data_IF_687524670548
#
_entry.id   IF_687524670548
#
_cell.length_a   1.000
_cell.length_b   1.000
_cell.length_c   1.000
_cell.angle_alpha   90.00
_cell.angle_beta   90.00
_cell.angle_gamma   90.00
#
_symmetry.space_group_name_H-M   'P 1'
#
loop_
_entity.id
_entity.type
_entity.pdbx_description
1 polymer ?
#
# COMPACT_ATOMS: atom_id res chain seq x y z
N UNK A 1 19.93 11.19 10.98
CA UNK A 1 18.77 10.56 10.37
C UNK A 1 17.54 11.61 10.07
N UNK A 2 16.27 11.07 9.32
CA UNK A 2 15.28 11.70 9.66
C UNK A 2 14.59 10.44 9.69
N UNK A 3 13.63 10.78 11.15
CA UNK A 3 12.80 9.24 10.83
C UNK A 3 13.06 8.06 11.95
N UNK A 4 12.43 7.00 12.35
CA UNK A 4 12.88 6.27 12.89
C UNK A 4 14.26 5.12 12.56
N UNK A 5 15.03 4.67 13.47
CA UNK A 5 16.43 4.09 13.08
C UNK A 5 15.77 2.83 12.69
N UNK A 6 15.06 2.58 12.77
CA UNK A 6 14.68 0.43 12.64
C UNK A 6 14.27 0.74 10.84
N UNK A 7 15.20 -0.77 10.23
CA UNK A 7 14.66 -0.94 9.20
C UNK A 7 13.21 -1.19 8.81
N UNK A 8 12.16 -1.89 10.02
CA UNK A 8 11.01 -2.17 9.74
C UNK A 8 10.17 -0.89 9.47
N UNK A 9 10.19 0.35 9.79
CA UNK A 9 9.62 1.52 9.11
C UNK A 9 9.47 1.90 8.06
N UNK A 10 10.79 1.35 7.11
CA UNK A 10 10.89 1.31 5.52
C UNK A 10 10.58 0.27 4.74
N UNK A 11 9.80 -0.76 5.79
CA UNK A 11 9.21 -2.51 4.88
C UNK A 11 7.75 -2.50 4.91
N UNK A 12 7.03 -3.35 4.26
CA UNK A 12 5.85 -3.95 3.93
C UNK A 12 4.93 -4.20 5.36
N UNK A 13 5.74 -4.27 6.83
CA UNK A 13 5.15 -4.58 7.80
C UNK A 13 4.71 -2.82 8.03
N UNK A 14 5.21 -1.68 8.08
CA UNK A 14 5.34 -0.41 8.60
C UNK A 14 3.78 -0.50 7.40
N UNK A 15 3.58 -0.54 6.15
CA UNK A 15 2.65 -0.88 5.61
C UNK A 15 1.18 -1.00 6.45
N UNK A 16 1.72 -2.18 7.06
CA UNK A 16 0.60 -2.87 7.51
C UNK A 16 0.14 -2.63 9.18
N UNK A 17 0.99 -1.81 9.63
CA UNK A 17 1.09 -1.47 10.87
C UNK A 17 0.20 0.26 10.50
N UNK A 18 0.44 0.82 9.36
CA UNK A 18 -0.18 2.55 9.10
C UNK A 18 -1.76 1.75 8.90
N UNK A 19 -2.40 0.82 8.66
CA UNK A 19 -3.23 0.08 8.01
C UNK A 19 -4.34 -0.64 9.32
N UNK A 20 -3.22 -0.92 10.31
CA UNK A 20 -3.72 -1.47 11.35
C UNK A 20 -4.34 -0.22 12.57
N UNK A 21 -3.62 0.81 12.53
CA UNK A 21 -3.81 1.77 13.48
C UNK A 21 -4.83 2.69 13.21
N UNK A 22 -4.75 3.11 11.84
CA UNK A 22 -5.66 3.92 11.07
C UNK A 22 -7.30 3.10 10.93
N UNK A 23 -7.32 1.92 10.54
CA UNK A 23 -8.38 1.55 10.65
C UNK A 23 -8.29 1.54 8.71
N UNK A 24 -7.91 2.00 8.08
CA UNK A 24 -7.66 2.36 6.52
C UNK A 24 -6.89 2.12 6.24
N UNK A 25 -6.93 1.54 5.09
CA UNK A 25 -5.92 1.18 3.88
C UNK A 25 -6.65 0.40 2.65
N UNK A 26 -5.98 0.17 1.40
CA UNK A 26 -6.41 -0.59 0.19
C UNK A 26 -6.62 -1.97 0.97
N UNK A 27 -7.43 -2.75 0.31
CA UNK A 27 -7.67 -4.14 0.69
C UNK A 27 -6.16 -4.66 0.26
N UNK A 28 -5.81 -5.47 1.39
CA UNK A 28 -4.06 -5.85 1.08
C UNK A 28 -3.73 -7.36 1.92
N UNK A 29 -3.68 -8.40 1.06
CA UNK A 29 -2.65 -9.88 1.18
C UNK A 29 -1.46 -9.74 1.46
N UNK A 30 -0.92 -10.50 2.48
CA UNK A 30 0.57 -10.62 2.85
C UNK A 30 0.56 -11.95 2.54
N UNK A 31 1.59 -12.65 1.95
CA UNK A 31 1.92 -14.01 1.84
C UNK A 31 3.15 -14.51 2.58
N UNK A 32 3.13 -14.76 2.90
CA UNK A 32 4.30 -15.60 3.30
C UNK A 32 5.03 -16.35 2.16
N UNK A 33 6.58 -16.38 2.16
CA UNK A 33 7.44 -17.23 1.09
C UNK A 33 7.05 -19.04 1.33
N UNK A 34 6.93 -19.32 -0.37
CA UNK A 34 6.41 -20.36 0.11
C UNK A 34 4.73 -20.81 -0.50
N UNK A 35 4.27 -19.77 -0.13
CA UNK A 35 2.47 -20.04 -0.14
C UNK A 35 2.10 -20.05 -1.74
N UNK A 36 1.38 -21.12 -2.38
CA UNK A 36 0.89 -21.17 -3.22
C UNK A 36 -0.40 -20.87 -3.72
N UNK A 37 -0.99 -19.82 -4.59
CA UNK A 37 -2.49 -19.59 -4.76
C UNK A 37 -3.06 -20.56 -6.10
N UNK A 38 -4.20 -20.59 -5.32
CA UNK A 38 -4.55 -21.61 -6.83
C UNK A 38 -5.95 -20.31 -7.75
N UNK A 39 -6.02 -19.55 -7.21
CA UNK A 39 -7.12 -18.33 -7.24
C UNK A 39 -6.47 -17.20 -6.83
N UNK A 40 -6.78 -15.65 -7.37
CA UNK A 40 -6.94 -14.87 -6.94
C UNK A 40 -8.10 -14.52 -6.12
N UNK A 41 -8.02 -14.16 -4.72
CA UNK A 41 -8.98 -14.06 -3.63
C UNK A 41 -10.02 -12.91 -4.20
N UNK A 42 -11.42 -12.78 -3.91
CA UNK A 42 -12.46 -12.63 -4.61
C UNK A 42 -12.44 -11.03 -4.41
N UNK A 43 -11.83 -10.88 -3.31
CA UNK A 43 -11.98 -9.54 -2.52
C UNK A 43 -10.98 -8.40 -4.26
N UNK A 44 -10.31 -9.13 -4.61
CA UNK A 44 -9.05 -8.23 -5.61
C UNK A 44 -9.66 -8.45 -6.78
N UNK A 45 -10.81 -9.10 -7.02
CA UNK A 45 -11.26 -9.62 -8.64
C UNK A 45 -12.38 -7.98 -9.43
N UNK A 46 -12.51 -7.47 -8.54
CA UNK A 46 -12.59 -5.81 -9.08
C UNK A 46 -11.69 -5.79 -9.05
N UNK A 47 -10.64 -5.16 -8.93
CA UNK A 47 -9.46 -4.40 -9.50
C UNK A 47 -8.88 -4.90 -11.03
N UNK A 48 -8.82 -4.35 -11.40
CA UNK A 48 -8.06 -4.34 -12.79
C UNK A 48 -6.64 -4.01 -12.46
N UNK A 49 -5.90 -3.57 -12.03
CA UNK A 49 -4.51 -3.17 -11.61
C UNK A 49 -4.17 -3.39 -9.53
N UNK A 50 -3.27 -4.35 -9.38
CA UNK A 50 -2.89 -4.44 -8.35
C UNK A 50 -1.43 -4.18 -7.83
N UNK A 51 -1.46 -3.48 -6.97
CA UNK A 51 0.09 -3.16 -6.72
C UNK A 51 0.68 -4.20 -5.85
N UNK A 52 1.77 -4.64 -5.96
CA UNK A 52 2.46 -6.14 -5.83
C UNK A 52 4.00 -5.84 -5.37
N UNK A 53 4.39 -5.93 -4.18
CA UNK A 53 5.37 -5.44 -3.21
C UNK A 53 6.05 -6.95 -2.83
N UNK A 54 7.22 -7.32 -3.68
CA UNK A 54 7.65 -8.17 -2.85
C UNK A 54 9.07 -7.85 -1.48
N UNK A 55 9.38 -8.42 -1.24
CA UNK A 55 9.77 -8.53 0.30
C UNK A 55 11.19 -7.86 0.02
N UNK A 56 11.52 -6.38 0.27
CA UNK A 56 12.84 -5.84 0.24
C UNK A 56 12.88 -5.78 -0.85
N UNK A 57 11.84 -5.47 -2.10
CA UNK A 57 11.87 -4.62 -3.32
C UNK A 57 10.61 -3.66 -3.54
N UNK A 58 10.80 -2.46 -4.70
CA UNK A 58 10.31 -2.00 -4.85
C UNK A 58 8.74 -2.59 -5.47
N UNK A 59 7.58 -1.18 -5.01
CA UNK A 59 6.41 -1.81 -5.34
C UNK A 59 6.04 -1.53 -6.89
N UNK A 60 5.26 -2.40 -7.73
CA UNK A 60 5.28 -2.85 -8.88
C UNK A 60 3.27 -2.74 -9.43
N UNK A 61 3.28 -1.76 -10.32
CA UNK A 61 1.65 -2.09 -10.70
C UNK A 61 1.30 -3.01 -11.68
N UNK A 62 0.41 -4.02 -11.26
CA UNK A 62 0.76 -5.52 -12.39
C UNK A 62 -1.27 -5.39 -12.62
N UNK A 63 -1.64 -5.65 -13.83
CA UNK A 63 -3.06 -6.34 -14.43
C UNK A 63 -3.43 -7.72 -13.72
N UNK A 64 -4.54 -7.60 -13.44
CA UNK A 64 -5.37 -8.42 -12.50
C UNK A 64 -4.87 -9.98 -13.75
N UNK A 65 -5.21 -9.77 -14.96
CA UNK A 65 -5.19 -11.00 -16.01
C UNK A 65 -3.67 -12.04 -15.74
N UNK A 66 -2.88 -11.40 -15.25
CA UNK A 66 -1.67 -12.23 -14.98
C UNK A 66 -0.90 -12.16 -13.96
N UNK A 67 -1.53 -11.83 -12.95
CA UNK A 67 -0.87 -12.00 -11.63
C UNK A 67 -0.37 -13.36 -10.82
N UNK A 68 -1.91 -14.07 -11.30
CA UNK A 68 -1.39 -15.24 -10.58
C UNK A 68 -0.03 -16.29 -10.58
N UNK A 69 0.00 -16.00 -11.80
CA UNK A 69 1.39 -16.59 -12.51
C UNK A 69 2.98 -15.79 -11.73
N UNK A 70 2.74 -14.78 -11.81
CA UNK A 70 3.54 -14.05 -11.41
C UNK A 70 3.77 -14.21 -9.99
N UNK A 71 2.87 -13.84 -9.37
CA UNK A 71 2.86 -14.50 -7.36
C UNK A 71 3.79 -15.14 -7.12
N UNK A 72 3.06 -16.42 -7.69
CA UNK A 72 3.32 -18.12 -7.14
C UNK A 72 4.82 -18.10 -7.56
N UNK A 73 5.65 -17.45 -9.13
CA UNK A 73 6.65 -17.41 -9.05
C UNK A 73 7.89 -16.49 -8.28
N UNK A 74 7.12 -15.01 -7.40
CA UNK A 74 7.47 -14.30 -6.53
C UNK A 74 7.59 -14.90 -5.52
N UNK A 75 6.54 -16.05 -4.72
CA UNK A 75 6.57 -16.46 -3.50
C UNK A 75 7.69 -17.59 -3.86
N UNK A 76 8.12 -18.27 -4.59
CA UNK A 76 9.23 -19.14 -4.21
C UNK A 76 10.56 -18.69 -3.82
N UNK A 77 10.25 -17.33 -4.17
CA UNK A 77 12.02 -16.48 -3.73
C UNK A 77 11.63 -15.10 -1.99
N UNK A 78 10.33 -15.29 -2.36
CA UNK A 78 10.88 -14.13 -1.51
C UNK A 78 8.94 -14.17 -0.55
N UNK A 79 8.55 -13.09 0.57
CA UNK A 79 7.10 -12.91 0.95
C UNK A 79 6.60 -12.27 -0.45
N UNK A 80 5.86 -12.11 -0.45
CA UNK A 80 4.71 -10.75 -1.54
C UNK A 80 3.77 -10.22 -0.54
N UNK A 81 3.53 -9.02 -0.66
CA UNK A 81 2.65 -8.21 -0.54
C UNK A 81 1.29 -8.00 -2.09
N UNK A 82 0.22 -7.72 -1.88
CA UNK A 82 -0.98 -8.02 -2.86
C UNK A 82 -1.89 -6.69 -2.38
N UNK A 83 -1.65 -5.63 -2.71
CA UNK A 83 -2.94 -4.49 -2.62
C UNK A 83 -3.61 -4.42 -3.38
N UNK A 84 -4.99 -3.88 -3.27
CA UNK A 84 -5.78 -3.26 -4.33
C UNK A 84 -4.87 -1.97 -4.92
N UNK A 85 -5.21 -2.06 -5.99
CA UNK A 85 -4.56 -0.67 -6.55
C UNK A 85 -5.54 0.48 -7.42
N UNK A 86 -6.55 -0.03 -8.46
CA UNK A 86 -7.15 0.99 -9.61
C UNK A 86 -8.25 -0.22 -9.71
N UNK A 87 -9.54 0.03 -9.44
CA UNK A 87 -10.74 -0.67 -10.16
C UNK A 87 -11.03 -0.90 -11.77
N UNK A 88 -11.11 0.18 -12.32
CA UNK A 88 -10.90 0.31 -13.79
C UNK A 88 -10.15 1.39 -14.52
N UNK A 89 -8.65 0.17 -14.12
CA UNK A 89 -7.28 1.02 -14.28
C UNK A 89 -6.68 1.45 -13.24
N UNK A 90 -5.76 2.57 -13.73
CA UNK A 90 -4.78 3.25 -12.74
C UNK A 90 -5.55 3.72 -11.85
N UNK A 91 -5.19 3.47 -10.02
CA UNK A 91 -5.86 4.08 -9.16
C UNK A 91 -4.74 5.56 -8.89
N UNK A 92 -5.52 6.47 -8.67
CA UNK A 92 -4.91 7.52 -8.39
C UNK A 92 -4.36 8.04 -7.25
N UNK A 93 -3.06 8.83 -7.02
CA UNK A 93 -2.14 8.90 -5.60
C UNK A 93 -1.91 9.92 -5.45
N UNK A 94 -2.02 10.62 -4.36
CA UNK A 94 -1.11 12.02 -3.78
C UNK A 94 -0.56 12.35 -3.00
N UNK A 95 0.63 12.85 -2.95
CA UNK A 95 1.63 12.99 -1.71
C UNK A 95 1.05 14.03 -0.85
N UNK A 96 1.24 14.05 0.40
CA UNK A 96 1.06 14.79 1.08
C UNK A 96 2.17 15.11 2.06
N UNK A 97 2.65 16.32 1.98
CA UNK A 97 4.10 16.36 3.13
C UNK A 97 3.22 17.27 4.36
N UNK A 98 4.27 16.31 4.79
CA UNK A 98 3.88 16.54 6.86
C UNK A 98 5.33 17.24 7.13
N UNK A 99 5.26 18.02 8.51
CA UNK A 99 4.21 18.30 9.18
C UNK A 99 3.20 19.16 8.61
N UNK A 100 1.51 19.18 9.17
CA UNK A 100 0.86 19.82 8.59
C UNK A 100 0.29 21.19 9.18
N UNK A 101 0.47 22.23 8.72
CA UNK A 101 -0.12 23.39 8.92
C UNK A 101 -1.68 23.57 10.02
N UNK A 102 -1.39 24.98 10.86
CA UNK A 102 -2.61 25.05 11.79
C UNK A 102 -3.92 25.28 10.98
N UNK A 103 -3.92 26.10 9.57
CA UNK A 103 -4.43 26.55 8.63
C UNK A 103 -5.01 25.26 7.88
N UNK A 104 -4.29 24.72 7.32
CA UNK A 104 -4.78 23.07 6.68
C UNK A 104 -5.77 22.67 7.40
N UNK A 105 -5.28 21.95 9.01
CA UNK A 105 -6.07 21.47 9.50
C UNK A 105 -7.40 22.17 10.73
N UNK A 106 -7.57 23.19 10.05
CA UNK A 106 -9.08 24.47 10.58
C UNK A 106 -9.56 24.19 9.28
N UNK A 107 -9.15 24.05 8.03
CA UNK A 107 -10.13 24.00 6.70
C UNK A 107 -11.17 22.83 6.75
N UNK A 108 -11.99 22.70 5.76
CA UNK A 108 -12.83 21.59 5.09
C UNK A 108 -11.60 20.65 4.18
N UNK A 109 -12.31 19.55 4.20
CA UNK A 109 -11.56 18.43 2.78
C UNK A 109 -12.00 19.03 1.75
N UNK A 110 -10.75 18.53 1.08
CA UNK A 110 -11.18 18.81 -0.71
C UNK A 110 -9.90 18.32 -0.69
N UNK A 111 -9.90 17.80 -2.32
CA UNK A 111 -8.76 17.18 -2.81
C UNK A 111 -7.09 18.13 -2.97
N UNK A 112 -7.59 19.57 -2.52
CA UNK A 112 -6.44 20.26 -1.90
C UNK A 112 -5.81 20.48 -0.76
N UNK A 113 -7.33 20.32 0.59
CA UNK A 113 -6.67 19.96 1.79
C UNK A 113 -7.25 18.66 2.06
N UNK A 114 -6.10 17.85 1.66
CA UNK A 114 -6.24 16.09 2.52
C UNK A 114 -6.34 16.45 4.07
N UNK A 115 -5.11 16.87 4.52
CA UNK A 115 -5.09 16.82 5.61
C UNK A 115 -5.79 16.83 7.22
N UNK A 116 -7.25 17.33 6.79
CA UNK A 116 -8.20 16.91 7.62
C UNK A 116 -8.73 15.50 7.82
N UNK A 117 -8.46 14.63 6.65
CA UNK A 117 -8.99 13.69 6.37
C UNK A 117 -8.69 12.77 7.72
N UNK A 118 -9.84 12.27 8.27
CA UNK A 118 -9.54 10.96 9.38
C UNK A 118 -8.17 9.98 9.16
N UNK A 119 -8.08 9.54 8.84
CA UNK A 119 -6.92 8.54 8.29
C UNK A 119 -5.57 9.12 8.82
N UNK A 120 -5.27 10.72 8.31
CA UNK A 120 -4.25 11.41 8.60
C UNK A 120 -4.20 11.95 9.99
N UNK A 121 -5.10 12.31 10.37
CA UNK A 121 -5.70 12.61 11.57
C UNK A 121 -4.86 11.56 12.77
N UNK A 122 -5.71 10.48 12.63
CA UNK A 122 -5.24 9.29 13.57
C UNK A 122 -3.38 8.81 13.11
N UNK A 123 -3.12 8.89 12.01
CA UNK A 123 -1.63 9.11 11.48
C UNK A 123 -0.75 10.00 12.62
N UNK A 124 -1.39 11.30 12.17
CA UNK A 124 -0.71 12.67 13.37
C UNK A 124 -0.44 11.90 15.04
N UNK A 125 -1.29 11.61 15.70
CA UNK A 125 -1.40 11.22 16.50
C UNK A 125 -0.80 9.89 17.05
N UNK A 126 -0.63 8.94 16.34
CA UNK A 126 -0.13 7.41 16.42
C UNK A 126 1.35 7.39 15.95
N UNK A 127 1.59 7.93 14.97
CA UNK A 127 3.31 8.61 14.10
C UNK A 127 3.72 9.13 14.90
N UNK A 128 3.08 10.47 15.08
CA UNK A 128 3.37 12.10 15.32
C UNK A 128 4.14 12.64 14.60
N UNK A 129 3.25 13.13 13.55
CA UNK A 129 3.89 13.53 12.55
C UNK A 129 4.12 15.59 12.52
N UNK A 130 3.88 15.93 14.10
CA UNK A 130 4.60 17.08 14.61
C UNK A 130 5.66 16.99 14.30
N UNK A 131 6.50 16.36 15.01
CA UNK A 131 8.43 16.47 15.31
C UNK A 131 8.67 15.48 14.08
N UNK A 132 8.10 14.89 13.02
CA UNK A 132 8.61 14.08 11.78
C UNK A 132 8.35 14.80 10.82
N UNK A 133 9.14 14.66 9.87
CA UNK A 133 8.79 15.09 8.33
C UNK A 133 9.07 14.31 7.26
N UNK A 134 8.19 14.01 6.05
CA UNK A 134 7.91 13.25 5.24
C UNK A 134 6.85 13.41 4.37
N UNK A 135 6.43 12.18 3.69
CA UNK A 135 4.85 12.19 2.94
C UNK A 135 4.60 11.24 3.26
N UNK A 136 3.16 11.29 2.80
CA UNK A 136 1.83 10.34 2.99
C UNK A 136 1.82 10.25 1.36
N UNK A 137 1.97 9.05 1.16
CA UNK A 137 1.24 8.78 -0.38
C UNK A 137 -0.61 8.04 -0.09
N UNK A 138 -1.78 9.10 -0.09
CA UNK A 138 -3.03 8.43 -0.36
C UNK A 138 -2.95 8.13 -2.24
N UNK A 139 -4.33 6.87 -1.92
CA UNK A 139 -4.90 6.00 -2.83
C UNK A 139 -6.41 6.32 -3.19
N UNK A 140 -6.77 6.86 -4.27
CA UNK A 140 -8.31 6.85 -4.68
C UNK A 140 -8.31 5.43 -5.65
N UNK A 141 -8.58 4.37 -5.48
CA UNK A 141 -8.44 3.57 -6.60
C UNK A 141 -10.07 3.16 -7.66
N UNK A 142 -10.78 3.86 -7.06
CA UNK A 142 -11.89 4.30 -8.35
C UNK A 142 -12.02 5.71 -8.79
N UNK A 143 -10.75 5.90 -9.40
CA UNK A 143 -10.87 6.93 -10.74
C UNK A 143 -11.47 6.36 -12.13
N UNK A 144 -12.43 7.17 -11.61
CA UNK A 144 -13.82 6.89 -13.11
C UNK A 144 -13.40 8.11 -13.88
N UNK A 145 -12.27 9.01 -13.83
CA UNK A 145 -11.77 10.32 -14.76
C UNK A 145 -11.60 10.21 -15.52
N UNK A 146 -11.25 8.83 -16.20
CA UNK A 146 -10.04 8.63 -17.32
C UNK A 146 -10.40 7.46 -17.98
N UNK A 147 -12.01 7.72 -18.66
CA UNK A 147 -12.66 6.72 -19.84
C UNK A 147 -12.69 8.45 -21.11
N UNK A 148 -11.33 8.12 -21.37
CA UNK A 148 -12.10 8.72 -22.97
C UNK A 148 -13.05 8.08 -23.60
N UNK A 149 -13.83 7.94 -23.56
CA UNK A 149 -15.35 7.75 -24.65
C UNK A 149 -14.61 7.52 -26.33
N UNK A 150 -13.41 6.85 -26.55
CA UNK A 150 -13.61 6.89 -28.23
C UNK A 150 -12.22 5.69 -28.29
N UNK A 151 -12.78 4.35 -28.58
CA UNK A 151 -12.29 3.54 -29.50
C UNK A 151 -13.21 3.01 -29.64
N UNK A 152 -14.71 3.40 -30.13
CA UNK A 152 -15.72 2.68 -31.15
C UNK A 152 -16.58 3.35 -32.19
N UNK A 153 -15.32 4.05 -33.13
CA UNK A 153 -15.93 4.35 -34.41
C UNK A 153 -15.06 3.94 -35.58
N UNK A 154 -15.10 3.88 -36.31
CA UNK A 154 -14.42 3.51 -37.96
C UNK A 154 -13.09 3.27 -37.95
N UNK A 155 -12.64 1.94 -38.99
CA UNK A 155 -12.69 1.79 -39.72
C UNK A 155 -12.87 0.50 -41.05
N UNK A 156 -13.95 0.61 -41.64
CA UNK A 156 -14.08 -0.29 -42.66
C UNK A 156 -13.79 0.28 -43.69
N UNK A 157 -13.18 -0.25 -44.68
CA UNK A 157 -12.72 -0.27 -45.90
C UNK A 157 -11.33 -0.45 -46.19
N UNK A 158 -10.81 -1.98 -46.42
CA UNK A 158 -11.04 -2.46 -48.12
C UNK A 158 -9.46 -2.29 -48.62
N UNK A 159 -9.40 -3.51 -49.07
CA UNK A 159 -8.07 -4.00 -50.20
C UNK A 159 -6.70 -3.22 -49.86
N UNK A 160 -5.94 -4.37 -50.51
CA UNK A 160 -4.55 -4.74 -51.18
C UNK A 160 -3.14 -4.57 -50.79
N UNK A 161 -2.44 -5.72 -50.62
CA UNK A 161 -1.07 -5.60 -50.74
C UNK A 161 0.33 -5.47 -50.38
N UNK A 162 1.34 -6.45 -50.19
CA UNK A 162 2.40 -6.59 -50.26
C UNK A 162 2.77 -5.86 -48.91
N UNK A 163 3.94 -6.66 -47.87
CA UNK A 163 5.37 -8.07 -48.55
C UNK A 163 6.51 -7.56 -48.14
N UNK A 164 6.90 -8.43 -47.27
CA UNK A 164 8.44 -7.96 -46.81
C UNK A 164 8.66 -8.60 -45.03
N UNK A 165 9.00 -9.85 -45.64
CA UNK A 165 10.19 -10.57 -44.22
C UNK A 165 10.69 -9.49 -43.02
N UNK A 166 10.79 -9.28 -42.68
CA UNK A 166 11.84 -9.65 -41.37
C UNK A 166 11.79 -9.57 -39.76
N UNK A 167 12.30 -10.55 -39.04
CA UNK A 167 12.60 -11.45 -37.75
C UNK A 167 12.90 -10.37 -37.07
N UNK A 168 12.69 -10.69 -35.80
CA UNK A 168 13.24 -10.31 -34.31
C UNK A 168 12.93 -9.20 -33.52
N UNK A 169 12.26 -9.36 -32.85
CA UNK A 169 11.89 -8.59 -31.43
C UNK A 169 12.73 -8.57 -29.94
N UNK A 170 12.47 -7.77 -29.15
CA UNK A 170 13.14 -7.71 -27.67
C UNK A 170 13.58 -6.05 -27.54
N UNK A 171 12.63 -5.13 -27.38
CA UNK A 171 13.00 -4.29 -26.68
C UNK A 171 12.12 -3.59 -26.31
N UNK A 172 11.31 -4.28 -25.78
CA UNK A 172 9.85 -3.36 -24.90
C UNK A 172 10.89 -2.39 -23.43
N UNK A 173 10.93 -0.94 -24.26
CA UNK A 173 12.00 -0.30 -23.24
C UNK A 173 10.64 0.03 -22.60
N UNK A 174 11.33 0.15 -20.82
CA UNK A 174 10.14 0.67 -19.46
C UNK A 174 10.01 2.24 -19.85
N UNK A 175 8.82 2.35 -19.92
CA UNK A 175 8.12 4.31 -20.28
C UNK A 175 8.18 4.84 -18.94
N UNK A 176 9.13 5.13 -18.73
CA UNK A 176 9.19 6.39 -17.45
C UNK A 176 8.27 7.48 -17.76
N UNK A 177 7.10 7.21 -17.48
CA UNK A 177 5.86 8.58 -17.22
C UNK A 177 6.19 9.39 -16.45
N UNK A 178 6.83 10.63 -16.64
CA UNK A 178 7.11 11.52 -16.39
C UNK A 178 5.95 12.42 -16.12
N UNK A 179 4.68 12.57 -15.66
CA UNK A 179 3.55 13.35 -15.80
C UNK A 179 3.83 14.65 -15.73
N UNK A 180 4.68 15.32 -16.39
CA UNK A 180 4.37 16.67 -16.41
C UNK A 180 2.63 17.41 -16.86
N UNK A 181 1.95 18.14 -16.19
CA UNK A 181 1.11 18.67 -16.77
C UNK A 181 1.01 19.66 -16.77
N UNK A 182 1.68 20.41 -16.97
CA UNK A 182 0.72 22.58 -17.28
C UNK A 182 0.31 22.65 -18.89
N UNK A 183 -0.99 22.70 -18.15
CA UNK A 183 -2.33 22.76 -18.80
C UNK A 183 -3.21 23.50 -18.68
N UNK A 184 -3.93 24.58 -18.66
CA UNK A 184 -5.23 25.11 -17.78
C UNK A 184 -5.93 24.98 -19.45
N UNK A 185 -7.41 24.00 -18.49
CA UNK A 185 -8.29 23.66 -19.46
C UNK A 185 -9.57 24.04 -18.55
N UNK A 186 -10.07 25.28 -18.57
CA UNK A 186 -11.75 25.72 -17.45
C UNK A 186 -12.38 24.92 -17.81
N UNK A 187 -13.38 24.12 -16.90
CA UNK A 187 -14.51 23.65 -17.63
C UNK A 187 -14.73 22.20 -16.40
N UNK A 188 -15.44 22.69 -15.98
CA UNK A 188 -16.76 21.94 -14.75
C UNK A 188 -16.72 21.02 -14.76
N UNK A 189 -16.75 19.78 -13.71
CA UNK A 189 -17.56 19.04 -12.69
C UNK A 189 -16.36 18.68 -11.59
N UNK A 190 -16.54 19.50 -10.68
CA UNK A 190 -15.54 18.28 -9.81
C UNK A 190 -17.08 17.81 -9.20
N UNK A 191 -16.65 16.15 -9.33
CA UNK A 191 -17.75 15.49 -9.01
C UNK A 191 -16.78 15.13 -7.45
N UNK A 192 -17.56 15.63 -6.01
CA UNK A 192 -16.67 15.82 -4.73
C UNK A 192 -16.35 14.44 -4.58
N UNK A 193 -15.24 13.84 -4.89
CA UNK A 193 -14.80 12.73 -4.10
C UNK A 193 -14.61 12.15 -2.97
N UNK A 194 -15.75 11.66 -2.21
CA UNK A 194 -16.26 11.37 -0.66
C UNK A 194 -14.74 11.14 -0.39
N UNK A 195 -14.69 11.64 0.79
CA UNK A 195 -13.44 11.71 1.69
C UNK A 195 -13.05 10.18 2.32
N UNK A 196 -14.04 9.49 2.11
CA UNK A 196 -13.99 7.67 2.28
C UNK A 196 -13.53 7.08 1.26
N UNK A 197 -13.25 7.72 -0.01
CA UNK A 197 -12.51 6.88 -1.40
C UNK A 197 -11.16 6.82 -0.96
N UNK A 198 -10.26 7.89 -0.43
CA UNK A 198 -9.07 8.14 0.23
C UNK A 198 -8.65 7.12 1.26
N UNK A 199 -7.89 6.56 0.89
CA UNK A 199 -7.03 5.76 1.84
C UNK A 199 -5.53 5.81 1.86
N UNK A 200 -4.61 5.81 2.69
CA UNK A 200 -3.34 5.88 3.38
C UNK A 200 -2.58 4.54 2.50
N UNK A 201 -1.81 5.05 1.32
CA UNK A 201 -1.32 3.80 1.12
C UNK A 201 0.04 3.78 1.75
N UNK A 202 1.06 4.82 1.78
CA UNK A 202 2.02 4.53 2.24
C UNK A 202 2.61 5.88 3.29
N UNK A 203 3.85 5.79 4.19
CA UNK A 203 3.77 6.94 5.10
C UNK A 203 5.60 6.73 5.03
N UNK A 204 6.33 7.84 4.19
CA UNK A 204 7.95 7.93 3.91
C UNK A 204 8.30 8.22 4.90
N UNK A 205 9.19 8.58 5.81
CA UNK A 205 10.35 9.67 6.37
C UNK A 205 10.99 10.11 5.47
N UNK A 206 11.43 11.86 5.83
CA UNK A 206 13.15 12.50 5.10
C UNK A 206 12.39 12.90 3.49
N UNK A 207 13.46 12.82 2.91
CA UNK A 207 13.16 13.83 1.27
C UNK A 207 12.97 13.20 0.06
N UNK A 208 11.86 13.30 -0.08
CA UNK A 208 11.35 12.73 -1.57
C UNK A 208 11.68 12.99 -2.37
N UNK A 209 12.87 12.24 -3.27
CA UNK A 209 14.06 12.73 -4.39
C UNK A 209 13.87 12.46 -5.70
N UNK A 210 12.50 11.99 -5.82
CA UNK A 210 11.44 11.67 -7.28
C UNK A 210 10.83 12.44 -7.76
N UNK A 211 10.75 14.01 -6.76
CA UNK A 211 9.79 14.81 -7.22
C UNK A 211 10.53 16.04 -6.86
N UNK A 212 10.31 17.35 -7.37
CA UNK A 212 11.11 18.38 -7.19
C UNK A 212 10.14 19.36 -6.24
N UNK A 213 8.85 19.07 -7.11
CA UNK A 213 7.91 20.14 -6.43
C UNK A 213 7.60 19.64 -4.77
N UNK A 214 7.35 18.13 -4.32
CA UNK A 214 7.76 17.42 -2.98
C UNK A 214 8.57 17.44 -2.37
N UNK A 215 9.78 17.42 -2.91
CA UNK A 215 10.98 17.55 -1.62
C UNK A 215 10.75 19.58 -1.20
N UNK A 216 10.69 20.19 -2.43
CA UNK A 216 10.71 22.07 -2.08
C UNK A 216 9.36 21.78 -0.93
N UNK A 217 8.50 21.03 -1.28
CA UNK A 217 7.19 21.06 -0.14
C UNK A 217 7.55 20.88 1.19
N UNK A 218 8.33 19.57 1.22
CA UNK A 218 8.93 18.85 2.33
C UNK A 218 9.80 19.69 3.22
N UNK A 219 11.14 20.48 2.61
CA UNK A 219 12.02 21.44 2.82
C UNK A 219 11.41 22.61 3.31
N UNK A 220 10.56 23.09 3.05
CA UNK A 220 9.67 24.70 3.17
C UNK A 220 9.21 24.08 5.00
N UNK A 221 8.54 22.88 4.89
CA UNK A 221 7.93 22.54 6.13
C UNK A 221 9.18 22.27 7.04
N UNK A 222 9.53 21.66 7.08
CA UNK A 222 11.23 21.76 7.84
C UNK A 222 11.55 22.70 8.13
N UNK A 223 11.27 23.67 7.75
CA UNK A 223 12.10 25.39 7.90
C UNK A 223 11.05 25.29 8.97
N UNK A 224 10.03 25.92 8.60
CA UNK A 224 8.76 26.69 9.04
C UNK A 224 8.74 26.10 10.38
N UNK A 225 8.50 24.78 10.66
CA UNK A 225 8.16 24.22 12.03
C UNK A 225 9.37 23.83 12.88
N UNK A 226 10.48 24.42 12.53
CA UNK A 226 11.58 24.60 12.95
C UNK A 226 12.21 23.35 13.63
N UNK A 227 11.92 22.24 12.97
CA UNK A 227 12.34 20.23 13.37
C UNK A 227 13.71 20.38 13.44
N UNK A 228 14.60 21.50 12.69
CA UNK A 228 16.09 21.38 13.13
C UNK A 228 16.39 22.19 14.52
N UNK A 229 15.65 22.23 15.17
CA UNK A 229 15.55 23.26 16.53
C UNK A 229 16.31 22.30 17.24
N UNK A 230 16.91 22.35 18.74
CA UNK A 230 17.35 21.92 19.91
C UNK A 230 16.22 20.97 20.20
N UNK A 231 15.75 21.83 20.58
CA UNK A 231 14.34 21.06 21.33
C UNK A 231 13.36 20.46 20.47
N UNK A 232 13.22 20.83 19.51
CA UNK A 232 12.81 19.58 18.27
C UNK A 232 13.20 18.24 18.00
N UNK A 233 14.28 18.63 17.64
CA UNK A 233 15.02 17.41 17.43
C UNK A 233 15.42 16.80 18.59
N UNK A 234 15.27 16.87 20.30
CA UNK A 234 15.13 15.82 21.07
C UNK A 234 13.51 15.48 21.21
N UNK A 235 12.26 15.85 20.70
CA UNK A 235 11.06 15.45 20.17
C UNK A 235 10.78 14.43 19.49
N UNK A 236 11.57 14.96 18.11
CA UNK A 236 12.28 13.92 17.39
C UNK A 236 12.42 12.34 17.51
N UNK A 237 13.82 12.44 18.64
CA UNK A 237 14.18 11.51 18.86
C UNK A 237 13.57 10.47 19.74
N UNK A 238 12.70 11.18 20.78
CA UNK A 238 11.75 10.68 21.54
C UNK A 238 10.66 10.17 20.99
N UNK A 239 10.13 10.72 19.83
CA UNK A 239 8.89 9.89 19.27
C UNK A 239 9.76 8.91 18.33
N UNK A 240 10.52 9.04 17.43
CA UNK A 240 11.28 8.17 16.50
C UNK A 240 11.78 6.89 17.50
N UNK A 241 11.71 7.06 18.80
CA UNK A 241 12.21 6.20 19.58
C UNK A 241 10.98 4.86 20.05
N UNK A 242 9.83 6.00 20.82
CA UNK A 242 8.31 5.50 20.64
C UNK A 242 7.55 4.68 19.82
N UNK A 243 7.74 5.17 18.77
CA UNK A 243 7.45 4.57 17.30
C UNK A 243 7.64 3.45 16.91
N UNK A 244 9.34 2.96 17.02
CA UNK A 244 9.95 2.11 16.67
C UNK A 244 9.55 0.76 17.43
N UNK A 245 9.66 1.47 19.07
CA UNK A 245 8.94 0.70 19.84
C UNK A 245 7.49 -0.09 19.82
N UNK A 246 6.44 0.58 18.95
CA UNK A 246 5.18 0.48 18.75
C UNK A 246 5.09 -0.69 17.73
N UNK A 247 6.00 -0.10 16.59
CA UNK A 247 6.13 -1.18 15.28
C UNK A 247 7.02 -2.21 15.18
N UNK A 248 7.87 -2.69 16.31
CA UNK A 248 8.82 -3.76 16.73
C UNK A 248 7.53 -4.52 17.98
N UNK A 249 6.81 -3.80 18.64
CA UNK A 249 5.90 -4.91 19.25
C UNK A 249 4.46 -5.17 18.53
N UNK A 250 4.17 -4.45 17.73
CA UNK A 250 3.50 -5.06 16.44
C UNK A 250 4.10 -6.14 15.86
N UNK A 251 4.91 -6.40 14.98
CA UNK A 251 5.85 -7.00 13.91
C UNK A 251 5.80 -8.14 14.73
N UNK A 252 6.43 -8.07 16.27
CA UNK A 252 6.19 -9.04 17.49
C UNK A 252 4.60 -10.19 17.52
N UNK A 253 3.98 -9.35 17.54
CA UNK A 253 2.92 -9.77 17.59
C UNK A 253 1.92 -10.81 16.89
N UNK A 254 2.27 -10.38 15.15
CA UNK A 254 2.34 -11.74 13.77
C UNK A 254 3.39 -13.23 13.45
N UNK A 255 4.57 -12.87 14.56
CA UNK A 255 5.59 -13.79 14.73
C UNK A 255 5.48 -14.82 15.76
N UNK A 256 4.63 -14.52 17.38
CA UNK A 256 4.44 -15.73 18.14
C UNK A 256 3.91 -16.26 17.71
N UNK A 257 3.00 -16.52 16.61
CA UNK A 257 2.07 -17.97 15.85
C UNK A 257 2.97 -19.04 16.24
N UNK A 258 3.96 -19.50 16.26
CA UNK A 258 4.63 -20.64 16.79
C UNK A 258 4.31 -21.11 18.37
N UNK A 259 3.34 -22.05 18.41
CA UNK A 259 3.11 -22.92 19.86
C UNK A 259 3.70 -22.36 20.92
N UNK A 260 4.15 -22.61 22.29
CA UNK A 260 4.77 -22.65 23.27
C UNK A 260 5.54 -23.68 23.24
N UNK A 261 6.91 -23.98 22.66
CA UNK A 261 7.22 -25.00 22.93
C UNK A 261 7.19 -25.53 24.45
N UNK A 262 7.09 -27.05 24.69
CA UNK A 262 7.02 -27.33 25.72
C UNK A 262 8.26 -27.08 26.26
N UNK A 263 8.62 -26.99 27.81
CA UNK A 263 9.68 -26.48 28.67
C UNK A 263 9.34 -28.29 29.11
N UNK A 264 10.22 -28.77 28.41
CA UNK A 264 10.94 -30.13 28.42
C UNK A 264 11.86 -31.05 27.60
N UNK A 265 12.27 -30.34 26.22
CA UNK A 265 13.05 -30.59 25.71
C UNK A 265 14.04 -30.28 25.22
N UNK A 266 15.00 -30.95 25.93
CA UNK A 266 16.50 -30.67 25.55
C UNK A 266 17.26 -30.84 24.25
N UNK A 267 16.38 -30.44 23.25
CA UNK A 267 16.85 -30.25 22.06
C UNK A 267 16.57 -28.84 21.16
N UNK A 268 17.71 -28.07 21.31
CA UNK A 268 18.30 -26.47 20.26
C UNK A 268 16.96 -26.65 19.44
N UNK A 269 16.32 -25.59 19.62
CA UNK A 269 16.22 -24.50 18.24
C UNK A 269 16.05 -25.26 16.82
N UNK A 270 14.89 -25.28 16.59
CA UNK A 270 14.79 -25.73 14.64
C UNK A 270 15.03 -24.80 14.24
N UNK A 271 15.93 -24.54 13.81
CA UNK A 271 16.38 -23.62 12.31
C UNK A 271 15.70 -22.64 12.10
N UNK A 272 16.25 -21.58 12.40
CA UNK A 272 17.34 -20.28 11.64
C UNK A 272 16.45 -20.28 10.25
N UNK A 273 15.74 -19.23 10.26
CA UNK A 273 15.44 -18.91 9.12
C UNK A 273 16.36 -17.90 8.53
N UNK A 274 17.27 -18.42 7.00
CA UNK A 274 18.07 -17.30 7.00
C UNK A 274 17.79 -15.73 7.35
N UNK A 275 18.61 -15.02 8.23
CA UNK A 275 18.38 -13.71 8.27
C UNK A 275 17.97 -12.99 7.10
N UNK A 276 16.77 -12.34 7.18
CA UNK A 276 16.47 -11.48 6.24
C UNK A 276 17.94 -10.33 5.79
N UNK A 277 17.90 -10.67 4.46
CA UNK A 277 19.08 -10.14 4.03
C UNK A 277 19.01 -8.42 4.10
N UNK A 278 17.73 -7.76 5.11
CA UNK A 278 17.14 -6.69 5.23
C UNK A 278 17.24 -6.20 6.36
N UNK A 279 17.77 -7.75 7.17
CA UNK A 279 17.28 -7.57 8.97
C UNK A 279 15.49 -7.21 9.58
N UNK A 280 15.09 -6.63 8.68
CA UNK A 280 13.50 -7.43 8.58
C UNK A 280 12.67 -8.27 8.99
N UNK A 281 12.54 -8.89 9.86
CA UNK A 281 12.00 -10.34 10.20
C UNK A 281 10.61 -10.45 8.93
N UNK A 282 11.07 -11.58 8.36
CA UNK A 282 9.68 -12.07 7.64
C UNK A 282 8.69 -12.47 8.27
N UNK A 283 7.57 -12.65 6.95
CA UNK A 283 6.03 -12.95 7.57
C UNK A 283 6.10 -14.10 7.76
N UNK A 284 5.54 -14.63 9.63
CA UNK A 284 5.32 -16.65 9.45
C UNK A 284 3.74 -16.85 8.73
N UNK A 285 3.12 -15.79 9.38
CA UNK A 285 1.54 -15.59 8.73
C UNK A 285 1.40 -15.38 7.61
N UNK A 286 0.34 -15.80 6.88
CA UNK A 286 -0.38 -14.87 5.86
C UNK A 286 -1.46 -14.17 6.59
N UNK A 287 -1.57 -12.91 6.15
CA UNK A 287 -2.43 -11.45 6.84
C UNK A 287 -3.17 -10.68 5.73
N UNK A 288 -4.60 -10.62 6.14
CA UNK A 288 -5.54 -10.04 5.35
C UNK A 288 -5.47 -8.85 6.08
N UNK A 289 -5.85 -8.05 5.59
CA UNK A 289 -6.00 -6.45 5.81
C UNK A 289 -7.44 -6.36 4.93
N UNK A 290 -9.15 -6.60 5.37
CA UNK A 290 -9.53 -5.53 5.05
C UNK A 290 -10.85 -4.92 5.89
N UNK A 291 -11.42 -4.61 5.81
CA UNK A 291 -12.76 -3.72 6.81
C UNK A 291 -12.31 -3.34 7.85
N UNK A 292 -11.19 -2.59 7.59
CA UNK A 292 -10.20 -1.82 8.99
C UNK A 292 -9.64 -2.90 9.42
N UNK A 293 -9.40 -4.20 9.28
CA UNK A 293 -9.20 -4.99 10.39
C UNK A 293 -7.60 -5.84 9.68
N UNK A 294 -7.34 -6.06 10.38
CA UNK A 294 -5.85 -6.80 9.89
C UNK A 294 -5.88 -8.52 10.48
N UNK A 295 -6.06 -9.66 10.08
CA UNK A 295 -6.14 -10.89 10.77
C UNK A 295 -5.21 -11.90 9.89
N UNK A 296 -5.38 -13.29 10.54
CA UNK A 296 -4.61 -14.37 9.80
C UNK A 296 -5.36 -14.63 8.40
N UNK A 297 -4.92 -15.02 7.27
CA UNK A 297 -5.38 -15.31 6.36
C UNK A 297 -5.24 -16.83 6.07
N UNK A 298 -6.29 -17.62 6.44
CA UNK A 298 -6.45 -19.53 6.19
C UNK A 298 -6.60 -19.92 5.20
N UNK A 299 -6.41 -19.16 4.03
CA UNK A 299 -6.33 -19.62 2.53
C UNK A 299 -7.46 -20.43 2.12
N UNK A 300 -9.03 -20.46 2.93
CA UNK A 300 -9.89 -21.21 2.67
C UNK A 300 -10.46 -19.69 2.51
N UNK A 301 -11.72 -20.16 1.11
CA UNK A 301 -13.05 -19.63 0.49
C UNK A 301 -13.68 -19.67 1.76
N UNK A 302 -14.66 -18.59 2.15
CA UNK A 302 -15.25 -18.99 3.45
C UNK A 302 -15.96 -19.57 3.71
N UNK A 303 -16.29 -20.48 4.84
CA UNK A 303 -17.04 -21.86 4.73
C UNK A 303 -18.30 -21.67 4.32
N UNK A 304 -18.30 -22.64 3.60
CA UNK A 304 -20.08 -23.32 2.86
C UNK A 304 -20.74 -22.31 3.99
N UNK A 305 -21.87 -21.76 3.54
CA UNK A 305 -22.85 -21.72 4.57
C UNK A 305 -23.83 -23.06 4.87
N UNK A 306 -23.51 -23.36 6.25
CA UNK A 306 -24.37 -24.20 6.33
C UNK A 306 -25.44 -24.29 6.65
N UNK A 307 -26.58 -24.47 5.36
CA UNK A 307 -27.66 -25.08 4.91
C UNK A 307 -28.23 -25.81 6.03
N UNK A 308 -27.95 -26.68 6.83
CA UNK A 308 -28.71 -27.29 7.70
C UNK A 308 -29.89 -26.43 8.84
N UNK A 309 -29.49 -25.07 8.96
CA UNK A 309 -30.62 -23.84 9.59
C UNK A 309 -31.88 -23.54 8.93
N UNK A 310 -31.81 -24.46 7.49
CA UNK A 310 -33.28 -24.18 6.82
C UNK A 310 -33.87 -25.14 6.64
N UNK A 311 -34.07 -26.35 7.09
CA UNK A 311 -34.99 -27.35 6.79
C UNK A 311 -35.23 -27.66 8.23
N UNK A 312 -35.58 -27.37 9.16
CA UNK A 312 -36.26 -26.93 10.23
C UNK A 312 -37.63 -26.85 10.61
N UNK A 313 -38.13 -26.02 9.33
CA UNK A 313 -39.48 -25.18 8.99
C UNK A 313 -40.49 -25.52 8.12
N UNK A 314 -39.94 -27.42 7.70
CA UNK A 314 -41.16 -28.03 6.72
C UNK A 314 -41.57 -29.18 7.49
N UNK A 315 -42.01 -29.36 8.60
CA UNK A 315 -42.73 -30.67 8.90
C UNK A 315 -43.83 -30.21 9.33
N UNK A 316 -45.24 -30.05 9.09
CA UNK A 316 -46.48 -30.12 9.51
C UNK A 316 -47.22 -31.64 9.62
#
# INVERSE_FOLDING_TARGET
HIGPAIPEVSSIWFKLYLYHVTGQGPPSLLLSKGSRLRKLPDIFQVYDRLLITSWGHDPGVVPTSNVLTMLNDALTHSAVLIQGHGMHGHGETVHIPFPFDEEDLKGEFSYSNMCVHKALQKLKEHVDLEHQCGYVTMLNSNNRHRRRPSDSAECRGDTHLGGGLDTNGSTESFELVTEENNGESKGKTDTLSSEDEWVPLELCFGMPLFSSELNRKVCRKIASHKLCSNESLQELLHSSRKLSLKVLSFVQSFQDGSQPSDLDSGVSNPLSQPPAESGVPLPALNLLFKDGQLREWSGRAPPPLDISALQKDQTT
#
